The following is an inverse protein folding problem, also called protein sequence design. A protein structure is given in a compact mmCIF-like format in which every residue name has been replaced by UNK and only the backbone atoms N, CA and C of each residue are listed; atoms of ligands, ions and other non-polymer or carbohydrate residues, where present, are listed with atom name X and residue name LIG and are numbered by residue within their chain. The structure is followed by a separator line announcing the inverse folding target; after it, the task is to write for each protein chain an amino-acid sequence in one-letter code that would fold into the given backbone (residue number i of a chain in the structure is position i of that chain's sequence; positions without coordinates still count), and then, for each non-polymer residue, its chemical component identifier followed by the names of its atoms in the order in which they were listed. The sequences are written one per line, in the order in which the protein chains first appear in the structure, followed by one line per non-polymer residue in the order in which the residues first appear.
data_IF_111973973634
#
_entry.id   IF_111973973634
#
_cell.length_a   1.000
_cell.length_b   1.000
_cell.length_c   1.000
_cell.angle_alpha   90.00
_cell.angle_beta   90.00
_cell.angle_gamma   90.00
#
_symmetry.space_group_name_H-M   'P 1'
#
loop_
_entity.id
_entity.type
_entity.pdbx_description
1 polymer ?
#
# COMPACT_ATOMS: atom_id res chain seq x y z
N UNK A 1 -5.26 -14.12 -16.09
CA UNK A 1 -3.83 -13.16 -16.39
C UNK A 1 -3.43 -12.02 -15.73
N UNK A 2 -2.68 -12.27 -14.91
CA UNK A 2 -1.98 -11.46 -13.69
C UNK A 2 -1.50 -9.86 -14.27
N UNK A 3 -1.83 -8.86 -13.95
CA UNK A 3 -1.86 -7.86 -14.77
C UNK A 3 -0.38 -7.39 -14.44
N UNK A 4 0.45 -6.75 -14.84
CA UNK A 4 1.66 -6.04 -14.63
C UNK A 4 1.37 -4.93 -13.65
N UNK A 5 0.19 -5.04 -12.64
CA UNK A 5 0.22 -3.60 -12.16
C UNK A 5 1.13 -3.59 -11.13
N UNK A 6 1.73 -2.24 -10.83
CA UNK A 6 2.61 -1.52 -9.84
C UNK A 6 1.99 -0.86 -9.17
N UNK A 7 1.82 -0.60 -7.98
CA UNK A 7 0.90 0.48 -7.42
C UNK A 7 1.41 0.97 -6.85
N UNK A 8 1.77 2.47 -6.23
CA UNK A 8 2.68 3.11 -5.80
C UNK A 8 1.45 4.10 -4.41
N UNK A 9 1.69 3.82 -3.49
CA UNK A 9 0.46 4.71 -2.36
C UNK A 9 1.45 5.36 -1.87
N UNK A 10 0.87 6.69 -1.88
CA UNK A 10 1.56 7.72 -0.87
C UNK A 10 0.84 7.93 0.43
N UNK A 11 1.17 8.25 1.83
CA UNK A 11 0.58 8.57 2.63
C UNK A 11 1.03 9.55 3.27
N UNK A 12 1.00 10.48 4.01
CA UNK A 12 1.77 11.65 4.23
C UNK A 12 2.52 10.70 6.05
N UNK A 13 1.52 10.53 6.03
CA UNK A 13 1.95 9.42 7.90
C UNK A 13 1.12 8.33 8.31
N UNK A 14 1.93 7.68 8.58
CA UNK A 14 1.72 6.13 8.79
C UNK A 14 1.16 6.34 10.16
N UNK A 15 0.27 6.07 10.74
CA UNK A 15 -0.69 6.02 12.24
C UNK A 15 -1.76 5.47 12.19
N UNK A 16 -2.61 5.43 13.18
CA UNK A 16 -3.84 4.74 13.17
C UNK A 16 -5.42 5.37 12.60
N UNK A 17 -5.54 5.22 11.49
CA UNK A 17 -6.89 5.44 10.76
C UNK A 17 -7.07 5.02 9.67
N UNK A 18 -8.17 5.03 9.44
CA UNK A 18 -9.15 3.98 7.70
C UNK A 18 -7.87 3.74 6.90
N UNK A 19 -7.57 5.54 6.28
CA UNK A 19 -6.81 5.44 5.29
C UNK A 19 -5.17 4.86 5.29
N UNK A 20 -4.66 4.74 6.12
CA UNK A 20 -3.41 4.12 6.71
C UNK A 20 -3.75 2.44 6.53
N UNK A 21 -4.18 2.17 7.84
CA UNK A 21 -4.99 0.67 7.39
C UNK A 21 -5.43 0.36 5.73
N UNK A 22 -6.53 1.10 5.09
CA UNK A 22 -6.81 0.79 3.87
C UNK A 22 -5.38 -0.08 2.97
N UNK A 23 -4.77 1.28 3.22
CA UNK A 23 -3.36 1.38 2.31
C UNK A 23 -2.39 0.24 2.62
N UNK A 24 -2.83 -0.26 4.42
CA UNK A 24 -1.86 -1.30 4.46
C UNK A 24 -2.15 -2.67 3.87
N UNK A 25 -3.58 -3.03 4.13
CA UNK A 25 -4.30 -3.54 3.38
C UNK A 25 -4.31 -4.21 1.72
N UNK A 26 -4.50 -2.69 1.29
CA UNK A 26 -3.97 -2.97 -0.82
C UNK A 26 -2.41 -3.10 -0.71
N UNK A 27 -1.47 -2.75 0.16
CA UNK A 27 0.13 -2.99 -0.05
C UNK A 27 -0.06 -3.97 0.30
N UNK A 28 -0.64 -5.27 1.18
CA UNK A 28 -0.42 -6.42 1.13
C UNK A 28 -0.86 -7.44 0.22
N UNK A 29 -2.17 -7.05 -0.12
CA UNK A 29 -3.11 -7.95 -0.99
C UNK A 29 -2.67 -8.16 -2.13
N UNK A 30 -2.23 -7.03 -2.69
CA UNK A 30 -0.94 -6.66 -4.13
C UNK A 30 -0.47 -7.69 -4.57
N UNK A 31 0.29 -7.83 -3.72
CA UNK A 31 1.92 -9.07 -3.74
C UNK A 31 1.30 -10.40 -3.57
N UNK A 32 0.26 -10.54 -2.97
CA UNK A 32 -0.26 -11.59 -2.78
C UNK A 32 -0.99 -12.39 -3.94
N UNK A 33 -1.20 -11.46 -5.07
CA UNK A 33 -1.93 -11.45 -6.43
C UNK A 33 -1.16 -11.36 -7.51
N UNK A 34 0.15 -11.55 -7.30
CA UNK A 34 1.63 -11.19 -7.84
C UNK A 34 1.60 -9.85 -9.19
N UNK A 35 1.09 -8.87 -7.98
CA UNK A 35 1.09 -7.16 -8.43
C UNK A 35 2.40 -7.17 -7.78
N UNK A 36 3.38 -6.08 -8.45
CA UNK A 36 3.89 -4.67 -7.52
C UNK A 36 3.14 -3.90 -6.97
N UNK A 37 3.37 -3.98 -5.40
CA UNK A 37 2.87 -2.79 -4.25
C UNK A 37 3.91 -1.84 -3.74
N UNK A 38 4.35 -0.99 -3.91
CA UNK A 38 5.04 0.22 -2.93
C UNK A 38 4.07 1.03 -1.91
N UNK A 39 4.36 1.54 -0.79
CA UNK A 39 4.07 2.08 0.02
C UNK A 39 4.91 3.16 0.59
N UNK A 40 4.84 4.50 0.49
CA UNK A 40 5.91 5.49 0.75
C UNK A 40 4.98 6.07 2.37
N UNK A 41 6.12 6.58 3.11
CA UNK A 41 5.31 7.53 3.97
C UNK A 41 6.14 8.32 4.67
N UNK A 42 6.07 9.72 4.82
CA UNK A 42 6.77 10.72 5.54
C UNK A 42 7.17 10.45 7.22
N UNK A 43 6.73 9.26 7.38
CA UNK A 43 7.00 9.44 9.05
C UNK A 43 5.92 8.82 9.41
N UNK A 44 5.86 7.87 10.58
CA UNK A 44 4.49 7.20 11.56
C UNK A 44 5.28 7.89 12.96
N UNK A 45 4.14 7.42 13.51
CA UNK A 45 3.57 7.63 15.20
C UNK A 45 4.78 6.44 15.40
#
# INVERSE_FOLDING_TARGET
MSSNLKVLQVIPKLGYGGAETGCYDIAHYLPENNCGSFLITSGGE
#
